data_IF_352073102068
#
_entry.id   IF_352073102068
#
_cell.length_a   1.000
_cell.length_b   1.000
_cell.length_c   1.000
_cell.angle_alpha   90.00
_cell.angle_beta   90.00
_cell.angle_gamma   90.00
#
_symmetry.space_group_name_H-M   'P 1'
#
loop_
_entity.id
_entity.type
_entity.pdbx_description
1 polymer ?
#
# COMPACT_ATOMS: atom_id res chain seq x y z
N UNK A 1 -45.47 -26.38 10.18
CA UNK A 1 -46.93 -26.14 10.39
C UNK A 1 -46.94 -25.54 11.45
N UNK A 2 -47.32 -24.28 11.35
CA UNK A 2 -47.41 -23.20 12.93
C UNK A 2 -48.81 -23.51 13.25
N UNK A 3 -49.02 -24.31 14.09
CA UNK A 3 -50.67 -24.54 14.73
C UNK A 3 -50.87 -23.64 15.47
N UNK A 4 -51.84 -23.00 15.09
CA UNK A 4 -52.62 -21.68 15.93
C UNK A 4 -53.46 -22.45 17.13
N UNK A 5 -52.90 -21.99 17.99
CA UNK A 5 -54.15 -22.52 19.23
C UNK A 5 -54.95 -21.11 19.54
N UNK A 6 -55.76 -20.78 18.58
CA UNK A 6 -57.03 -20.05 19.63
C UNK A 6 -57.95 -20.14 20.64
N UNK A 7 -57.23 -19.80 22.00
CA UNK A 7 -58.20 -19.56 23.41
C UNK A 7 -59.24 -18.74 22.84
N UNK A 8 -60.51 -19.27 23.33
CA UNK A 8 -61.77 -18.88 22.91
C UNK A 8 -61.96 -17.55 23.44
N UNK A 9 -61.34 -16.38 24.35
CA UNK A 9 -60.78 -15.12 24.91
C UNK A 9 -60.74 -14.21 24.65
N UNK A 10 -59.90 -14.16 23.10
CA UNK A 10 -59.99 -12.92 22.37
C UNK A 10 -59.16 -11.77 22.89
N UNK A 11 -58.13 -12.86 23.27
CA UNK A 11 -56.39 -11.87 23.36
C UNK A 11 -55.27 -12.53 22.65
N UNK A 12 -55.52 -11.73 21.42
CA UNK A 12 -54.22 -12.64 20.48
C UNK A 12 -52.47 -12.17 21.24
N UNK A 13 -52.49 -12.84 22.05
CA UNK A 13 -50.75 -12.94 22.34
C UNK A 13 -50.02 -13.07 20.96
N UNK A 14 -49.83 -11.65 20.67
CA UNK A 14 -48.56 -11.85 19.49
C UNK A 14 -47.66 -12.63 20.22
N UNK A 15 -47.33 -13.85 19.84
CA UNK A 15 -46.49 -14.62 19.56
C UNK A 15 -45.35 -14.10 18.40
N UNK A 16 -44.47 -13.35 19.60
CA UNK A 16 -43.06 -12.62 18.70
C UNK A 16 -42.62 -13.69 18.71
N UNK A 17 -42.31 -14.73 17.25
CA UNK A 17 -41.66 -15.53 17.16
C UNK A 17 -40.37 -15.07 16.42
N UNK A 18 -39.22 -15.18 17.22
CA UNK A 18 -38.12 -14.68 17.06
C UNK A 18 -37.34 -15.78 16.48
N UNK A 19 -37.60 -15.77 14.83
CA UNK A 19 -36.80 -16.90 14.28
C UNK A 19 -35.29 -16.36 13.91
N UNK A 20 -34.57 -17.15 14.20
CA UNK A 20 -33.15 -16.67 13.97
C UNK A 20 -32.87 -17.12 12.38
N UNK A 21 -31.67 -16.95 11.60
CA UNK A 21 -31.71 -17.20 10.66
C UNK A 21 -31.02 -19.04 10.18
N UNK A 22 -30.75 -19.23 11.26
CA UNK A 22 -30.46 -20.76 11.68
C UNK A 22 -31.87 -21.82 11.37
N UNK A 23 -32.65 -20.85 12.17
CA UNK A 23 -34.05 -21.50 12.01
C UNK A 23 -34.86 -21.81 10.46
N UNK A 24 -34.58 -20.85 9.76
CA UNK A 24 -35.07 -20.42 8.39
C UNK A 24 -34.81 -21.50 7.09
N UNK A 25 -35.40 -22.90 6.70
CA UNK A 25 -34.87 -23.72 5.95
C UNK A 25 -35.53 -22.76 4.66
N UNK A 26 -34.00 -23.29 3.58
CA UNK A 26 -34.21 -22.79 2.30
C UNK A 26 -34.40 -24.25 1.30
N UNK A 27 -34.65 -23.44 0.20
CA UNK A 27 -35.04 -24.87 -1.12
C UNK A 27 -34.07 -24.46 -2.10
N UNK A 28 -32.35 -25.06 -2.21
CA UNK A 28 -31.93 -23.90 -3.48
C UNK A 28 -32.81 -24.90 -4.43
N UNK A 29 -32.93 -24.34 -5.58
CA UNK A 29 -33.42 -25.01 -6.94
C UNK A 29 -31.92 -25.30 -7.74
N UNK A 30 -30.91 -24.31 -7.32
CA UNK A 30 -30.47 -24.16 -8.18
C UNK A 30 -28.86 -25.60 -7.66
N UNK A 31 -28.48 -25.55 -6.59
CA UNK A 31 -27.70 -26.52 -5.95
C UNK A 31 -26.44 -25.07 -6.10
N UNK A 32 -26.69 -23.78 -5.66
CA UNK A 32 -25.68 -22.83 -5.43
C UNK A 32 -25.38 -22.88 -4.55
N UNK A 33 -25.61 -23.65 -2.96
CA UNK A 33 -25.28 -23.46 -1.69
C UNK A 33 -25.20 -25.24 -1.11
N UNK A 34 -24.35 -25.47 -0.40
CA UNK A 34 -24.39 -26.87 0.52
C UNK A 34 -25.29 -26.55 2.33
N UNK A 35 -25.60 -24.95 2.27
CA UNK A 35 -26.58 -25.40 3.36
C UNK A 35 -27.93 -25.37 2.97
N UNK A 36 -28.90 -25.88 3.88
CA UNK A 36 -29.97 -26.17 4.05
C UNK A 36 -31.14 -25.30 4.63
N UNK A 37 -30.40 -24.31 5.36
CA UNK A 37 -30.91 -23.11 5.82
C UNK A 37 -30.11 -21.79 5.66
N UNK A 38 -30.87 -20.62 6.07
CA UNK A 38 -30.24 -19.09 5.56
C UNK A 38 -29.19 -19.11 6.45
N UNK A 39 -28.56 -19.43 7.47
CA UNK A 39 -27.03 -18.84 8.21
C UNK A 39 -26.08 -19.76 7.19
N UNK A 40 -26.38 -20.53 7.17
CA UNK A 40 -25.42 -21.83 6.28
C UNK A 40 -25.16 -20.81 5.05
N UNK A 41 -26.06 -20.75 3.97
CA UNK A 41 -26.26 -20.08 3.06
C UNK A 41 -25.56 -19.14 2.99
N UNK A 42 -25.67 -18.18 3.89
CA UNK A 42 -25.22 -16.73 4.15
C UNK A 42 -23.75 -16.74 4.49
N UNK A 43 -23.00 -17.70 4.96
CA UNK A 43 -21.97 -18.03 5.50
C UNK A 43 -21.46 -18.53 3.91
N UNK A 44 -22.09 -19.23 3.23
CA UNK A 44 -21.14 -19.87 2.14
C UNK A 44 -21.30 -18.30 1.17
N UNK A 45 -22.14 -17.67 0.97
CA UNK A 45 -22.17 -16.15 0.44
C UNK A 45 -20.86 -15.37 0.65
N UNK A 46 -20.98 -15.52 2.26
CA UNK A 46 -19.86 -14.50 3.10
C UNK A 46 -18.45 -15.05 2.68
N UNK A 47 -18.34 -16.64 2.61
CA UNK A 47 -17.17 -17.06 1.75
C UNK A 47 -16.81 -17.07 0.53
N UNK A 48 -17.94 -17.29 -0.23
CA UNK A 48 -17.54 -16.99 -1.63
C UNK A 48 -17.42 -15.29 -1.80
N UNK A 49 -17.80 -14.80 -1.40
CA UNK A 49 -17.25 -13.07 -1.35
C UNK A 49 -15.51 -12.77 -1.08
N UNK A 50 -15.06 -13.79 -0.25
CA UNK A 50 -13.47 -14.08 0.14
C UNK A 50 -12.76 -14.17 -0.64
N UNK A 51 -13.63 -15.05 -1.94
CA UNK A 51 -13.06 -15.24 -3.47
C UNK A 51 -11.93 -13.78 -4.09
N UNK A 52 -12.95 -12.76 -3.64
CA UNK A 52 -12.05 -11.61 -4.24
C UNK A 52 -11.02 -11.53 -3.86
N UNK A 53 -10.40 -12.16 -2.68
CA UNK A 53 -9.26 -11.49 -1.34
C UNK A 53 -8.76 -10.29 -1.23
N UNK A 54 -9.81 -9.82 -1.02
CA UNK A 54 -9.36 -7.85 -0.52
C UNK A 54 -8.29 -7.66 0.22
N UNK A 55 -7.54 -6.84 -0.88
CA UNK A 55 -6.56 -6.53 0.52
C UNK A 55 -6.38 -4.81 0.01
N UNK A 56 -5.59 -4.47 0.67
CA UNK A 56 -5.44 -3.06 0.65
C UNK A 56 -6.59 -1.41 1.21
N UNK A 57 -6.51 -0.31 1.32
CA UNK A 57 -7.45 0.36 1.52
C UNK A 57 -8.54 0.46 1.36
N UNK A 58 -9.55 0.80 2.22
CA UNK A 58 -10.86 1.58 1.48
C UNK A 58 -10.49 3.02 1.53
N UNK A 59 -9.61 3.68 1.79
CA UNK A 59 -9.18 5.16 1.49
C UNK A 59 -7.90 5.73 2.42
N UNK A 60 -7.00 5.66 0.90
CA UNK A 60 -5.57 5.66 1.32
C UNK A 60 -5.05 7.28 2.14
N UNK A 61 -5.78 8.07 1.77
CA UNK A 61 -5.59 9.38 1.63
C UNK A 61 -5.60 10.04 3.29
N UNK A 62 -6.06 8.60 4.23
CA UNK A 62 -6.19 8.95 5.74
C UNK A 62 -4.84 8.35 5.89
N UNK A 63 -3.83 8.07 5.68
CA UNK A 63 -2.61 7.32 5.81
C UNK A 63 -1.43 8.26 5.34
N UNK A 64 -0.66 8.71 6.69
CA UNK A 64 0.39 9.37 6.08
C UNK A 64 1.75 8.22 6.61
N UNK A 65 2.66 7.86 5.36
CA UNK A 65 3.55 7.14 6.06
C UNK A 65 5.07 8.00 6.58
N UNK A 66 5.98 7.93 7.15
CA UNK A 66 7.06 8.22 7.29
C UNK A 66 8.00 7.29 8.04
N UNK A 67 9.58 8.05 7.59
CA UNK A 67 10.39 6.75 8.38
C UNK A 67 11.50 7.97 8.99
N UNK A 68 12.17 7.28 9.99
CA UNK A 68 13.09 7.87 10.97
C UNK A 68 14.62 6.77 10.84
N UNK A 69 15.55 7.25 9.86
CA UNK A 69 16.84 7.03 9.97
C UNK A 69 17.25 6.35 11.01
N UNK A 70 17.09 7.30 12.59
CA UNK A 70 17.95 7.08 13.43
C UNK A 70 17.05 5.85 14.16
N UNK A 71 15.70 5.46 14.15
CA UNK A 71 15.49 4.74 14.93
C UNK A 71 15.08 3.66 13.78
N UNK A 72 15.58 3.72 12.69
CA UNK A 72 14.62 2.48 11.31
C UNK A 72 13.61 1.96 11.64
N UNK A 73 12.90 2.93 12.03
CA UNK A 73 11.58 2.80 11.77
C UNK A 73 10.51 3.51 10.81
N UNK A 74 9.54 2.63 10.09
CA UNK A 74 8.26 3.33 9.02
C UNK A 74 6.87 3.08 10.78
N UNK A 75 6.72 4.88 10.24
CA UNK A 75 5.50 5.21 10.84
C UNK A 75 4.50 5.39 10.14
N UNK A 76 2.81 4.97 10.67
CA UNK A 76 1.82 5.17 9.42
C UNK A 76 1.35 5.85 10.95
N UNK A 77 0.38 7.16 10.22
CA UNK A 77 -0.42 8.03 11.41
C UNK A 77 -1.93 7.99 10.56
N UNK A 78 -2.42 7.93 10.77
CA UNK A 78 -3.98 7.92 10.71
C UNK A 78 -4.98 8.87 10.88
N UNK A 79 -5.58 9.30 9.98
CA UNK A 79 -6.39 10.65 10.28
C UNK A 79 -7.71 9.90 10.46
N UNK A 80 -8.38 9.98 11.77
CA UNK A 80 -9.51 9.39 12.52
C UNK A 80 -9.59 7.84 11.97
N UNK A 81 -10.63 7.12 12.22
CA UNK A 81 -10.99 5.86 12.06
C UNK A 81 -10.21 5.31 10.45
N UNK A 82 -9.21 4.48 10.30
CA UNK A 82 -9.56 4.35 8.79
C UNK A 82 -9.78 2.66 8.08
N UNK A 83 -10.00 2.02 7.55
CA UNK A 83 -10.41 0.60 7.22
C UNK A 83 -9.24 -0.28 6.42
N UNK A 84 -8.59 -1.37 5.97
CA UNK A 84 -7.96 -1.64 4.94
C UNK A 84 -8.79 -3.33 5.43
N UNK A 85 -8.41 -4.09 4.37
CA UNK A 85 -8.60 -5.17 4.14
C UNK A 85 -7.17 -6.48 3.83
N UNK A 86 -7.35 -7.59 4.55
CA UNK A 86 -6.33 -8.79 4.74
C UNK A 86 -6.88 -9.90 4.82
N UNK A 87 -6.47 -10.76 3.73
CA UNK A 87 -7.06 -12.00 3.29
C UNK A 87 -8.87 -12.65 3.43
N UNK A 88 -9.20 -11.05 2.15
CA UNK A 88 -10.63 -10.50 2.55
C UNK A 88 -11.50 -10.50 3.63
N UNK A 89 -10.50 -10.29 4.66
CA UNK A 89 -11.17 -10.21 6.05
C UNK A 89 -10.91 -8.14 6.62
N UNK A 90 -11.96 -7.20 6.59
CA UNK A 90 -11.82 -6.16 6.98
C UNK A 90 -11.34 -5.56 8.40
N UNK A 91 -10.49 -5.14 8.03
CA UNK A 91 -9.76 -4.64 9.56
C UNK A 91 -10.35 -2.97 9.73
N UNK A 92 -10.12 -2.71 11.36
CA UNK A 92 -10.03 -0.95 11.40
C UNK A 92 -8.56 -0.76 12.10
N UNK A 93 -8.56 0.46 11.35
CA UNK A 93 -6.83 1.40 12.84
C UNK A 93 -7.70 2.64 13.22
N UNK A 94 -6.87 3.29 13.61
CA UNK A 94 -6.49 4.44 14.35
C UNK A 94 -5.48 4.83 14.79
N UNK A 95 -5.08 6.12 15.27
CA UNK A 95 -3.90 6.63 15.69
C UNK A 95 -2.61 6.54 15.15
N UNK A 96 -1.91 5.50 15.40
CA UNK A 96 -0.31 5.24 14.76
C UNK A 96 -0.06 4.17 14.90
N UNK A 97 0.72 3.64 13.83
CA UNK A 97 1.74 2.17 14.12
C UNK A 97 2.70 2.52 13.61
N UNK A 98 3.53 1.66 13.92
CA UNK A 98 5.05 1.76 14.34
C UNK A 98 5.78 0.73 13.95
N UNK A 99 7.30 0.08 13.23
CA UNK A 99 7.65 -0.93 13.16
C UNK A 99 8.78 -0.59 12.55
N UNK A 100 9.71 -0.79 13.22
CA UNK A 100 11.01 -0.91 12.66
C UNK A 100 11.69 -2.37 12.37
N UNK A 101 12.67 -2.16 11.22
CA UNK A 101 13.19 -2.67 10.69
C UNK A 101 14.45 -3.96 11.75
N UNK A 102 14.29 -5.62 11.87
CA UNK A 102 14.51 -6.12 13.11
C UNK A 102 15.90 -6.69 12.82
N UNK A 103 16.63 -5.91 11.99
CA UNK A 103 17.93 -6.37 11.95
C UNK A 103 18.58 -4.95 11.16
N UNK A 104 20.05 -4.34 11.86
CA UNK A 104 21.11 -3.91 10.40
C UNK A 104 21.91 -4.40 9.68
N UNK A 105 20.82 -4.72 8.91
CA UNK A 105 21.44 -5.81 7.19
C UNK A 105 20.80 -4.86 5.76
N UNK A 106 21.44 -4.45 5.03
CA UNK A 106 21.10 -4.21 3.78
C UNK A 106 20.13 -5.14 3.42
N UNK A 107 19.21 -4.90 2.18
CA UNK A 107 18.24 -5.48 1.48
C UNK A 107 17.27 -4.54 1.47
N UNK A 108 16.19 -5.11 0.70
CA UNK A 108 14.90 -4.95 0.43
C UNK A 108 13.67 -5.63 1.81
N UNK A 109 13.20 -4.75 2.40
CA UNK A 109 12.29 -4.55 3.76
C UNK A 109 10.42 -4.14 3.22
N UNK A 110 9.93 -4.95 3.32
CA UNK A 110 8.34 -4.84 3.17
C UNK A 110 7.71 -4.63 3.99
N UNK A 111 7.08 -4.00 4.63
CA UNK A 111 5.75 -3.84 5.75
C UNK A 111 4.33 -4.13 4.71
N UNK A 112 3.86 -5.03 5.54
CA UNK A 112 2.21 -5.58 5.45
C UNK A 112 1.71 -5.96 6.81
N UNK A 113 0.16 -6.01 6.56
CA UNK A 113 -0.98 -6.37 7.73
C UNK A 113 -1.02 -7.74 7.47
N UNK A 114 -0.56 -8.53 8.60
CA UNK A 114 -0.87 -9.91 8.50
C UNK A 114 -1.90 -9.86 9.40
N UNK A 115 -3.11 -10.37 8.81
CA UNK A 115 -4.26 -10.30 9.48
C UNK A 115 -4.58 -8.49 10.26
N UNK A 116 -4.86 -8.11 11.83
CA UNK A 116 -4.43 -7.32 12.39
C UNK A 116 -2.93 -6.43 12.94
N UNK A 117 -2.01 -7.50 12.43
CA UNK A 117 -0.46 -7.32 13.07
C UNK A 117 -0.19 -6.75 11.66
N UNK A 118 0.71 -5.56 12.31
CA UNK A 118 1.53 -4.93 11.17
C UNK A 118 3.46 -6.11 11.43
N UNK A 119 3.56 -6.40 10.27
CA UNK A 119 4.70 -7.17 10.20
C UNK A 119 5.96 -6.30 9.01
N UNK A 120 6.51 -7.12 9.40
CA UNK A 120 7.67 -6.61 8.07
C UNK A 120 9.10 -7.83 7.67
N UNK A 121 8.87 -8.03 6.35
CA UNK A 121 10.23 -8.98 5.94
C UNK A 121 11.04 -8.83 5.46
N UNK A 122 12.26 -9.24 5.30
CA UNK A 122 13.63 -8.80 4.45
C UNK A 122 13.89 -9.57 4.14
N UNK A 123 14.04 -9.00 2.07
CA UNK A 123 14.73 -10.02 0.82
C UNK A 123 13.45 -10.89 0.90
N UNK A 124 12.22 -11.02 0.97
CA UNK A 124 11.11 -12.03 0.71
C UNK A 124 11.67 -12.81 -0.94
N UNK A 125 11.21 -13.94 -0.83
CA UNK A 125 11.65 -14.83 -1.92
C UNK A 125 10.44 -14.86 -3.03
N UNK A 126 10.61 -14.92 -3.53
CA UNK A 126 9.22 -14.81 -5.00
C UNK A 126 7.93 -15.28 -4.39
N UNK A 127 7.57 -16.22 -4.17
CA UNK A 127 6.32 -16.85 -3.10
C UNK A 127 6.33 -16.73 -1.83
N UNK A 128 7.11 -15.63 -1.54
CA UNK A 128 6.37 -14.55 -0.20
C UNK A 128 6.20 -13.13 -0.68
N UNK A 129 6.99 -12.70 -2.05
CA UNK A 129 6.00 -11.68 -2.52
C UNK A 129 4.93 -11.33 -3.11
N UNK A 130 4.82 -12.87 -3.56
CA UNK A 130 2.97 -13.33 -4.40
C UNK A 130 1.89 -13.52 -2.94
N UNK A 131 2.47 -14.04 -1.97
CA UNK A 131 1.74 -13.88 -0.82
C UNK A 131 1.23 -12.85 -0.48
N UNK A 132 2.37 -12.04 -0.20
CA UNK A 132 2.17 -10.50 0.48
C UNK A 132 1.04 -10.24 -0.53
N UNK A 133 1.15 -9.74 -2.11
CA UNK A 133 0.49 -8.96 -2.73
C UNK A 133 -0.64 -9.42 -3.19
N UNK A 134 -1.21 -10.86 -2.50
CA UNK A 134 -2.37 -11.46 -2.98
C UNK A 134 -3.04 -11.37 -2.02
N UNK A 135 -2.63 -11.46 -0.86
CA UNK A 135 -3.53 -11.64 0.55
C UNK A 135 -3.01 -11.09 1.32
N UNK A 136 -2.40 -9.74 1.77
CA UNK A 136 -1.94 -9.21 2.80
C UNK A 136 -1.93 -7.76 2.17
N UNK A 137 -2.25 -6.60 3.43
CA UNK A 137 -2.30 -5.28 3.52
C UNK A 137 -1.20 -4.87 3.15
N UNK A 138 -0.57 -4.81 1.96
CA UNK A 138 0.96 -4.31 1.51
C UNK A 138 1.12 -2.45 1.71
N UNK A 139 1.74 -2.34 2.41
CA UNK A 139 2.32 -1.08 3.50
C UNK A 139 3.40 -0.01 2.66
N UNK A 140 4.38 -0.69 2.37
CA UNK A 140 5.65 0.32 1.98
C UNK A 140 6.89 -1.16 1.48
N UNK A 141 7.32 -0.83 0.71
CA UNK A 141 8.86 -1.46 0.82
C UNK A 141 10.06 -0.20 0.69
N UNK A 142 11.22 -0.68 1.39
CA UNK A 142 12.23 -0.11 1.41
C UNK A 142 13.29 -0.98 1.45
N UNK A 143 14.51 0.09 0.35
CA UNK A 143 15.65 -0.32 0.20
C UNK A 143 16.45 -0.14 1.59
N UNK A 144 17.15 -0.74 2.21
CA UNK A 144 18.03 -0.02 2.81
C UNK A 144 19.49 -0.51 2.94
N UNK A 145 20.72 0.21 2.88
CA UNK A 145 22.06 0.02 2.69
C UNK A 145 22.57 0.24 4.44
N UNK A 146 23.65 -0.53 4.61
CA UNK A 146 24.19 -0.10 5.66
C UNK A 146 25.84 -0.02 5.27
N UNK A 147 25.76 0.04 3.80
CA UNK A 147 27.63 0.06 3.63
C UNK A 147 27.53 2.14 3.50
N UNK A 148 26.79 2.47 2.84
CA UNK A 148 26.52 3.99 2.98
C UNK A 148 26.26 5.14 4.09
N UNK A 149 27.08 5.79 4.15
CA UNK A 149 26.99 7.21 5.40
C UNK A 149 26.32 8.46 4.69
N UNK A 150 25.29 7.93 4.34
CA UNK A 150 24.30 9.08 3.89
C UNK A 150 23.21 8.79 4.76
N UNK A 151 22.97 10.83 5.06
CA UNK A 151 21.57 10.54 5.94
C UNK A 151 20.32 10.48 5.44
N UNK A 152 20.48 10.01 4.21
CA UNK A 152 19.16 9.42 3.55
C UNK A 152 19.43 7.93 2.90
N UNK A 153 19.35 7.33 3.96
CA UNK A 153 19.93 5.34 3.34
C UNK A 153 18.91 4.67 2.83
N UNK A 154 17.32 5.20 2.98
CA UNK A 154 16.14 4.85 2.82
C UNK A 154 16.24 4.87 1.61
N UNK A 155 15.48 4.06 0.90
CA UNK A 155 14.55 4.41 -0.26
C UNK A 155 13.11 3.88 -0.05
N UNK A 156 12.29 4.27 0.63
CA UNK A 156 11.32 4.34 0.98
C UNK A 156 9.92 4.33 -0.57
N UNK A 157 9.40 3.45 -0.84
CA UNK A 157 8.46 3.34 -1.83
C UNK A 157 7.22 2.65 -1.07
N UNK A 158 5.77 4.11 -1.16
CA UNK A 158 4.21 3.99 -0.39
C UNK A 158 3.80 2.45 -1.61
N UNK A 159 3.21 1.78 -0.60
CA UNK A 159 2.40 0.77 -1.64
C UNK A 159 0.99 0.86 -1.06
N UNK A 160 0.49 1.71 -0.64
CA UNK A 160 -0.81 2.36 0.16
C UNK A 160 -2.00 2.32 -1.19
N UNK A 161 -2.12 1.08 -1.50
CA UNK A 161 -3.31 0.66 -3.17
C UNK A 161 -4.24 0.53 -2.23
N UNK A 162 -5.65 0.88 -3.32
CA UNK A 162 -6.81 0.36 -2.83
C UNK A 162 -7.21 -0.76 -3.13
N UNK A 163 -8.74 -1.30 -2.33
CA UNK A 163 -8.83 -2.70 -2.32
C UNK A 163 -9.93 -2.62 -3.47
N UNK A 164 -9.72 -2.49 -4.55
CA UNK A 164 -10.78 -1.92 -5.48
C UNK A 164 -10.05 -2.72 -6.49
N UNK A 165 -8.91 -3.62 -6.35
CA UNK A 165 -8.80 -4.83 -7.21
C UNK A 165 -8.23 -5.92 -6.99
N UNK A 166 -8.43 -7.01 -7.20
CA UNK A 166 -7.73 -8.36 -6.71
C UNK A 166 -6.52 -7.95 -6.84
N UNK A 167 -5.80 -8.99 -5.35
CA UNK A 167 -4.26 -8.82 -5.38
C UNK A 167 -3.63 -9.91 -6.62
N UNK A 168 -4.03 -10.48 -7.15
CA UNK A 168 -4.01 -10.77 -8.48
C UNK A 168 -3.67 -9.97 -9.94
N UNK A 169 -4.49 -9.26 -9.79
CA UNK A 169 -4.63 -7.98 -10.62
C UNK A 169 -3.76 -7.01 -10.42
N UNK A 170 -3.87 -6.71 -8.65
CA UNK A 170 -2.22 -6.00 -8.53
C UNK A 170 -0.72 -6.77 -8.89
N UNK A 171 -0.76 -7.81 -8.65
CA UNK A 171 0.95 -8.49 -9.18
C UNK A 171 0.68 -8.18 -10.91
N UNK A 172 -0.28 -8.70 -11.26
CA UNK A 172 -0.15 -8.34 -12.95
C UNK A 172 -0.07 -7.25 -13.31
N UNK A 173 -0.50 -6.15 -12.73
CA UNK A 173 -0.07 -4.70 -13.07
C UNK A 173 1.68 -4.37 -12.76
N UNK A 174 1.80 -4.81 -11.32
CA UNK A 174 3.41 -5.01 -11.19
C UNK A 174 4.30 -5.28 -12.05
N UNK A 175 4.02 -6.67 -12.83
CA UNK A 175 4.94 -7.30 -13.72
C UNK A 175 4.81 -6.99 -15.05
N UNK A 176 3.61 -6.12 -15.59
CA UNK A 176 3.52 -6.23 -17.18
C UNK A 176 3.10 -4.88 -17.53
N UNK A 177 3.45 -4.29 -16.54
CA UNK A 177 3.06 -2.72 -16.55
C UNK A 177 4.24 -2.03 -15.75
N UNK A 178 3.76 -2.21 -14.68
CA UNK A 178 4.78 -1.28 -13.75
C UNK A 178 4.77 0.44 -13.25
N UNK A 179 5.59 1.14 -13.05
CA UNK A 179 5.35 2.39 -13.59
C UNK A 179 5.63 3.16 -14.84
N UNK A 180 4.12 4.39 -14.66
CA UNK A 180 3.90 4.57 -16.02
C UNK A 180 3.99 6.05 -16.31
N UNK A 181 4.56 6.53 -17.07
CA UNK A 181 4.73 8.46 -16.72
C UNK A 181 3.39 8.78 -17.54
N UNK A 182 2.74 9.79 -16.76
CA UNK A 182 1.59 10.10 -17.20
C UNK A 182 2.07 11.68 -18.07
N UNK A 183 2.56 13.44 -17.52
CA UNK A 183 2.70 13.82 -18.31
C UNK A 183 4.17 14.94 -17.19
N UNK A 184 5.09 15.93 -17.82
CA UNK A 184 5.49 16.29 -17.16
C UNK A 184 6.79 16.67 -17.46
N UNK A 185 8.31 16.95 -16.56
CA UNK A 185 9.26 16.88 -16.14
C UNK A 185 10.32 17.46 -18.10
N UNK A 186 9.06 18.29 -18.25
CA UNK A 186 10.17 19.36 -19.66
C UNK A 186 11.18 20.27 -18.84
N UNK A 187 11.88 19.92 -19.55
CA UNK A 187 13.98 20.61 -19.75
C UNK A 187 14.18 21.72 -19.80
N UNK A 188 14.46 22.48 -19.25
CA UNK A 188 15.04 23.83 -18.91
C UNK A 188 16.06 24.08 -18.48
N UNK A 189 16.91 26.01 -19.07
CA UNK A 189 17.70 26.39 -18.61
C UNK A 189 18.71 25.79 -18.59
N UNK A 190 19.38 24.91 -19.53
CA UNK A 190 20.46 24.14 -19.69
C UNK A 190 21.05 24.99 -21.07
N UNK A 191 22.70 24.93 -20.71
CA UNK A 191 23.38 24.96 -21.69
C UNK A 191 24.22 23.98 -22.58
N UNK A 192 24.04 24.04 -23.55
CA UNK A 192 24.35 22.92 -25.20
C UNK A 192 25.94 23.14 -25.53
N UNK A 193 26.86 22.30 -25.80
CA UNK A 193 27.86 22.84 -26.46
C UNK A 193 29.09 22.76 -25.75
N UNK A 194 28.54 22.95 -24.29
CA UNK A 194 29.88 22.57 -23.29
C UNK A 194 29.20 21.00 -22.05
N UNK A 195 30.89 21.07 -21.65
CA UNK A 195 30.91 20.10 -20.43
C UNK A 195 30.95 20.10 -19.67
N UNK A 196 30.60 21.59 -18.37
CA UNK A 196 30.73 22.04 -17.40
C UNK A 196 29.79 21.79 -16.73
N UNK A 197 30.17 21.62 -15.40
CA UNK A 197 28.90 21.40 -14.29
C UNK A 197 27.45 22.36 -14.50
N UNK A 198 27.87 23.44 -14.34
CA UNK A 198 27.35 24.71 -15.13
C UNK A 198 26.19 24.55 -15.97
N UNK A 199 26.53 23.73 -17.05
CA UNK A 199 25.97 23.34 -18.15
C UNK A 199 24.96 21.75 -17.94
N UNK A 200 25.12 21.54 -16.97
CA UNK A 200 24.48 20.16 -16.79
C UNK A 200 23.51 20.20 -15.44
N UNK A 201 22.87 21.30 -15.15
CA UNK A 201 21.93 21.82 -14.15
C UNK A 201 21.17 22.20 -15.53
N UNK A 202 19.73 21.80 -14.61
CA UNK A 202 19.04 22.49 -15.82
C UNK A 202 17.40 22.58 -14.40
N UNK A 203 16.21 23.38 -15.62
CA UNK A 203 15.18 23.45 -14.78
C UNK A 203 14.39 21.97 -14.91
N UNK A 204 13.33 21.39 -14.32
CA UNK A 204 12.39 20.09 -14.44
C UNK A 204 10.96 21.32 -14.20
N UNK A 205 9.66 21.14 -15.04
CA UNK A 205 8.53 21.40 -14.75
C UNK A 205 7.81 20.30 -13.75
N UNK A 206 7.01 20.18 -13.04
CA UNK A 206 6.27 18.79 -12.31
C UNK A 206 6.39 17.85 -12.87
N UNK A 207 6.46 16.35 -12.05
CA UNK A 207 6.21 15.50 -12.96
C UNK A 207 4.87 14.20 -12.28
N UNK A 208 4.18 13.91 -13.20
CA UNK A 208 2.81 13.04 -12.80
C UNK A 208 3.49 11.81 -13.39
N UNK A 209 2.82 10.23 -12.36
CA UNK A 209 3.15 8.99 -12.86
C UNK A 209 2.05 7.86 -12.29
N UNK A 210 2.13 7.14 -12.76
CA UNK A 210 1.05 5.95 -12.13
C UNK A 210 2.08 5.20 -11.62
N UNK A 211 1.78 4.47 -10.78
CA UNK A 211 2.60 3.21 -10.32
C UNK A 211 1.16 2.23 -9.71
N UNK A 212 0.41 1.76 -10.46
CA UNK A 212 -0.44 0.81 -10.32
C UNK A 212 -1.91 2.11 -10.41
N UNK A 213 -2.54 1.48 -9.36
CA UNK A 213 -3.39 2.48 -8.70
C UNK A 213 -3.46 3.66 -8.09
N UNK A 214 -2.21 4.33 -7.69
CA UNK A 214 -1.52 5.34 -6.77
C UNK A 214 -1.01 6.22 -7.86
N UNK A 215 -1.51 7.46 -8.00
CA UNK A 215 -0.94 8.50 -8.39
C UNK A 215 -0.25 8.93 -7.57
N UNK A 216 1.34 9.18 -8.44
CA UNK A 216 2.28 10.34 -8.16
C UNK A 216 2.73 11.36 -8.97
N UNK A 217 2.77 13.03 -7.76
CA UNK A 217 2.73 13.92 -8.19
C UNK A 217 4.11 14.72 -7.32
N UNK A 218 5.27 14.48 -8.52
CA UNK A 218 5.99 15.17 -7.87
C UNK A 218 6.21 16.87 -8.46
N UNK A 219 6.09 17.47 -6.95
CA UNK A 219 5.88 19.05 -7.56
C UNK A 219 7.42 20.05 -7.16
N UNK A 220 7.59 21.26 -7.69
CA UNK A 220 8.47 21.95 -7.67
C UNK A 220 8.02 22.65 -6.13
N UNK A 221 8.97 22.71 -5.14
CA UNK A 221 8.83 23.36 -4.05
C UNK A 221 10.52 23.86 -3.32
N UNK A 222 10.69 25.27 -3.15
CA UNK A 222 11.70 25.74 -3.04
C UNK A 222 12.31 25.65 -1.70
N UNK A 223 11.53 24.97 -0.60
CA UNK A 223 11.54 25.01 0.66
C UNK A 223 10.82 23.52 0.34
N UNK A 224 11.52 22.71 -0.21
CA UNK A 224 10.53 20.88 -0.15
C UNK A 224 11.39 20.01 1.30
N UNK A 225 9.68 19.75 1.64
CA UNK A 225 9.55 19.35 3.19
C UNK A 225 9.12 18.17 3.10
N UNK A 226 7.71 18.49 2.54
CA UNK A 226 6.73 16.95 2.09
C UNK A 226 6.74 15.90 1.25
N UNK A 227 6.16 14.99 1.05
CA UNK A 227 6.41 13.47 0.52
C UNK A 227 6.18 14.23 -0.50
N UNK A 228 7.10 14.01 -2.06
CA UNK A 228 6.78 14.11 -3.26
C UNK A 228 7.13 16.05 -3.79
N UNK A 229 7.48 16.34 -2.60
CA UNK A 229 8.27 17.35 -2.95
C UNK A 229 9.66 17.80 -3.29
N UNK A 230 10.05 18.55 -4.83
CA UNK A 230 11.55 18.33 -5.08
C UNK A 230 11.43 20.25 -5.32
N UNK A 231 13.36 20.36 -5.15
CA UNK A 231 13.46 21.78 -5.70
C UNK A 231 13.75 21.74 -7.25
N UNK A 232 12.86 22.22 -8.47
CA UNK A 232 12.36 21.62 -9.60
C UNK A 232 13.21 22.76 -10.67
N UNK A 233 13.09 24.16 -10.18
CA UNK A 233 13.56 25.40 -10.38
C UNK A 233 14.67 26.08 -9.99
N UNK A 234 15.51 26.28 -10.75
CA UNK A 234 16.72 27.57 -10.26
C UNK A 234 17.56 26.49 -9.61
N UNK A 235 17.54 25.53 -11.28
CA UNK A 235 18.98 24.17 -11.05
C UNK A 235 17.97 23.15 -10.05
N UNK A 236 17.55 22.96 -10.79
CA UNK A 236 16.62 21.34 -10.14
C UNK A 236 17.84 20.62 -9.00
N UNK A 237 17.20 19.90 -7.80
CA UNK A 237 18.33 18.99 -6.98
C UNK A 237 17.51 17.84 -6.87
N UNK A 238 18.29 16.82 -7.63
CA UNK A 238 17.81 15.36 -7.59
C UNK A 238 18.51 14.53 -7.21
N UNK A 239 18.15 13.82 -6.19
CA UNK A 239 18.64 12.60 -5.97
C UNK A 239 19.24 11.67 -6.54
N UNK A 240 20.49 11.01 -6.54
CA UNK A 240 20.84 9.73 -7.32
C UNK A 240 20.76 8.79 -6.64
N UNK A 241 20.49 7.93 -7.51
CA UNK A 241 20.33 6.51 -7.31
C UNK A 241 21.34 5.62 -7.93
N UNK A 242 21.98 4.38 -7.00
CA UNK A 242 23.00 3.80 -7.67
C UNK A 242 22.95 2.33 -7.03
N UNK A 243 23.99 1.26 -7.45
CA UNK A 243 24.06 0.24 -6.98
C UNK A 243 25.37 -0.10 -6.38
N UNK A 244 25.26 -0.24 -4.67
CA UNK A 244 26.77 0.12 -4.46
C UNK A 244 27.34 -0.85 -4.80
N UNK A 245 29.02 -0.60 -4.78
CA UNK A 245 30.03 -1.64 -5.40
C UNK A 245 30.16 -2.95 -4.13
N UNK A 246 29.91 -2.43 -2.65
CA UNK A 246 30.31 -3.91 -2.08
C UNK A 246 29.67 -4.80 -1.73
N UNK A 247 28.32 -5.00 -1.99
CA UNK A 247 27.17 -5.99 -2.23
C UNK A 247 25.95 -6.05 -2.91
N UNK A 248 26.25 -4.49 -4.08
CA UNK A 248 25.22 -4.38 -5.01
C UNK A 248 24.20 -3.91 -4.35
N UNK A 249 23.69 -3.38 -3.16
CA UNK A 249 22.39 -3.02 -2.56
C UNK A 249 22.13 -1.55 -2.78
N UNK A 250 21.04 -1.13 -2.88
CA UNK A 250 20.69 0.20 -3.70
C UNK A 250 20.93 1.27 -2.40
N UNK A 251 21.54 2.28 -2.99
CA UNK A 251 21.68 3.46 -2.31
C UNK A 251 21.16 4.39 -3.16
N UNK A 252 21.10 5.55 -2.08
CA UNK A 252 20.91 7.43 -2.68
C UNK A 252 22.16 7.93 -1.91
N UNK A 253 22.16 9.19 -2.86
CA UNK A 253 22.70 10.22 -2.58
C UNK A 253 22.02 11.23 -2.64
N UNK A 254 22.03 12.35 -1.39
CA UNK A 254 21.03 13.21 -1.28
C UNK A 254 21.08 14.03 -2.23
N UNK A 255 19.92 14.71 -2.68
CA UNK A 255 19.98 15.53 -3.80
C UNK A 255 20.92 17.15 -3.89
N UNK A 256 21.03 17.17 -5.41
CA UNK A 256 21.80 18.47 -5.94
C UNK A 256 21.58 18.52 -7.12
N UNK A 257 22.48 19.76 -7.33
CA UNK A 257 22.34 20.46 -8.28
C UNK A 257 23.27 19.52 -9.77
N UNK A 258 23.70 18.48 -9.56
CA UNK A 258 24.53 17.79 -10.30
C UNK A 258 23.66 16.44 -10.88
N UNK A 259 23.43 15.87 -11.92
CA UNK A 259 22.62 14.27 -12.19
C UNK A 259 23.82 13.31 -11.93
N UNK A 260 24.08 13.38 -10.88
CA UNK A 260 25.57 11.97 -11.42
C UNK A 260 25.84 12.33 -9.97
N UNK A 261 26.20 11.40 -9.49
CA UNK A 261 26.98 10.87 -8.14
C UNK A 261 28.50 11.86 -8.04
N UNK A 262 28.77 12.20 -7.25
CA UNK A 262 29.70 13.17 -6.86
C UNK A 262 30.44 13.34 -5.66
N UNK A 263 31.77 12.88 -5.83
CA UNK A 263 32.60 12.16 -4.19
C UNK A 263 32.60 13.42 -3.98
N UNK A 264 32.14 13.87 -2.04
CA UNK A 264 32.31 14.40 -1.32
C UNK A 264 33.48 14.36 -1.17
#
# INVERSE_FOLDING_TARGET
MAEYLLTSDGFAVGLKIFLNASSINITDSGSFYTGTEVETALQEIGAELKVHNLNGWEDASKVALSWNNATKTMTMTYTGTVYYWSDGIRYSQSGTDELAITSDLSGVWWWYYDGDTLTVVRNPSHSELDDVIWNHCLVAAACWNTNVAYDDTVLLASELHGCQMSGKTHEWIHDAIGCTFREGGSLSEYELGTSSDAAISFDLTDIEFYDEDIEHEITDAADASGQYEQVLTGQAEIPVLFRDATDGSWARQAASVLPYISPG
#
